data_IF_507990784470
#
_entry.id   IF_507990784470
#
_cell.length_a   1.000
_cell.length_b   1.000
_cell.length_c   1.000
_cell.angle_alpha   90.00
_cell.angle_beta   90.00
_cell.angle_gamma   90.00
#
_symmetry.space_group_name_H-M   'P 1'
#
loop_
_entity.id
_entity.type
_entity.pdbx_description
1 polymer ?
#
# COMPACT_ATOMS: atom_id res chain seq x y z
N UNK A 1 26.98 -27.84 -2.76
CA UNK A 1 25.58 -27.34 -3.60
C UNK A 1 24.30 -27.81 -3.22
N UNK A 2 24.28 -29.24 -2.55
CA UNK A 2 23.27 -29.84 -2.13
C UNK A 2 22.28 -29.93 -0.59
N UNK A 3 23.68 -29.31 0.58
CA UNK A 3 23.07 -28.79 1.66
C UNK A 3 22.20 -27.39 2.45
N UNK A 4 22.84 -26.71 1.56
CA UNK A 4 22.32 -25.25 1.58
C UNK A 4 20.65 -24.97 0.84
N UNK A 5 20.41 -25.43 0.01
CA UNK A 5 19.15 -25.53 -0.55
C UNK A 5 18.07 -26.54 -0.34
N UNK A 6 18.68 -27.58 0.73
CA UNK A 6 17.29 -28.47 2.02
C UNK A 6 17.33 -27.63 2.83
N UNK A 7 17.91 -26.68 3.48
CA UNK A 7 17.57 -25.43 4.88
C UNK A 7 16.79 -24.39 4.45
N UNK A 8 17.38 -23.84 2.85
CA UNK A 8 16.56 -22.39 2.13
C UNK A 8 15.54 -23.01 1.96
N UNK A 9 14.97 -24.48 1.46
CA UNK A 9 13.40 -25.01 1.09
C UNK A 9 12.75 -25.14 2.17
N UNK A 10 13.31 -25.85 3.77
CA UNK A 10 12.51 -25.66 4.62
C UNK A 10 12.16 -24.55 5.57
N UNK A 11 12.85 -23.38 5.58
CA UNK A 11 12.36 -22.25 6.34
C UNK A 11 11.20 -21.68 5.48
N UNK A 12 10.95 -22.01 4.01
CA UNK A 12 9.73 -21.41 2.95
C UNK A 12 8.67 -22.23 3.13
N UNK A 13 9.04 -23.96 3.15
CA UNK A 13 7.80 -25.21 3.78
C UNK A 13 7.02 -24.39 5.28
N UNK A 14 7.93 -23.86 6.26
CA UNK A 14 7.88 -23.88 7.47
C UNK A 14 6.83 -22.81 7.64
N UNK A 15 7.32 -21.39 6.88
CA UNK A 15 6.33 -20.24 6.52
C UNK A 15 5.17 -20.56 6.16
N UNK A 16 4.87 -21.60 4.80
CA UNK A 16 3.57 -21.68 4.29
C UNK A 16 2.87 -22.53 5.26
N UNK A 17 3.38 -23.45 6.20
CA UNK A 17 2.68 -24.63 7.06
C UNK A 17 1.57 -23.76 7.89
N UNK A 18 2.82 -22.93 8.57
CA UNK A 18 2.31 -21.61 10.05
C UNK A 18 0.95 -20.56 9.21
N UNK A 19 0.95 -20.67 8.11
CA UNK A 19 -0.20 -20.03 7.56
C UNK A 19 -1.03 -20.45 6.79
N UNK A 20 -1.41 -22.07 7.31
CA UNK A 20 -2.51 -23.01 7.37
C UNK A 20 -3.08 -23.57 7.79
N UNK A 21 -2.41 -23.48 9.39
CA UNK A 21 -2.89 -24.19 10.50
C UNK A 21 -4.69 -23.79 10.78
N UNK A 22 -5.43 -24.45 10.56
CA UNK A 22 -6.94 -24.21 11.33
C UNK A 22 -6.61 -24.63 12.73
N UNK A 23 -7.59 -23.16 13.71
CA UNK A 23 -7.34 -22.77 14.77
C UNK A 23 -7.66 -23.76 15.78
N UNK A 24 -7.26 -24.93 16.86
CA UNK A 24 -8.52 -26.06 17.18
C UNK A 24 -8.51 -24.93 18.46
N UNK A 25 -9.14 -24.98 19.42
CA UNK A 25 -9.89 -24.06 20.33
C UNK A 25 -9.75 -24.65 22.03
N UNK A 26 -10.64 -23.81 23.09
CA UNK A 26 -10.88 -24.00 24.30
C UNK A 26 -9.62 -22.98 24.91
N UNK A 27 -10.96 -22.56 25.81
CA UNK A 27 -11.45 -23.02 26.86
C UNK A 27 -12.46 -22.14 27.85
N UNK A 28 -13.83 -22.34 28.19
CA UNK A 28 -14.45 -21.84 29.23
C UNK A 28 -13.96 -21.31 30.92
N UNK A 29 -14.07 -20.14 31.61
CA UNK A 29 -14.04 -20.31 32.72
C UNK A 29 -15.56 -20.51 33.62
N UNK A 30 -15.48 -20.92 34.48
CA UNK A 30 -16.38 -20.93 35.28
C UNK A 30 -16.89 -19.28 35.87
N UNK A 31 -17.93 -19.52 37.03
CA UNK A 31 -18.31 -17.93 37.53
C UNK A 31 -17.60 -18.28 39.17
N UNK A 32 -17.41 -17.16 39.74
CA UNK A 32 -17.36 -16.69 40.94
C UNK A 32 -18.18 -16.92 41.84
N UNK A 33 -17.68 -17.79 43.00
CA UNK A 33 -18.98 -18.10 44.24
C UNK A 33 -19.18 -16.83 45.02
N UNK A 34 -20.18 -15.92 45.43
CA UNK A 34 -20.36 -15.26 46.84
C UNK A 34 -20.33 -16.05 48.42
N UNK A 35 -19.11 -15.30 49.15
CA UNK A 35 -19.32 -15.99 50.50
C UNK A 35 -19.63 -14.28 51.66
N UNK A 36 -20.24 -14.64 52.08
CA UNK A 36 -21.05 -13.76 53.17
C UNK A 36 -20.55 -14.52 54.30
N UNK A 37 -19.62 -13.80 55.64
CA UNK A 37 -19.99 -14.55 57.26
C UNK A 37 -21.46 -14.09 57.93
N UNK A 38 -21.32 -15.01 58.74
CA UNK A 38 -22.84 -15.21 59.40
C UNK A 38 -22.33 -14.39 60.79
N UNK A 39 -24.18 -14.21 61.35
CA UNK A 39 -24.39 -13.82 62.59
C UNK A 39 -24.26 -12.34 63.25
N UNK A 40 -25.12 -11.24 63.80
CA UNK A 40 -26.23 -11.80 64.57
C UNK A 40 -26.90 -10.73 64.71
N UNK A 41 -28.45 -10.99 64.98
CA UNK A 41 -29.95 -10.76 64.90
C UNK A 41 -30.10 -9.07 65.57
N UNK A 42 -30.33 -8.23 65.17
CA UNK A 42 -31.22 -6.88 65.56
C UNK A 42 -31.56 -6.26 64.03
N UNK A 43 -33.02 -5.55 64.56
CA UNK A 43 -33.89 -4.83 63.62
C UNK A 43 -32.94 -3.53 63.82
N UNK A 44 -33.32 -2.57 62.72
CA UNK A 44 -34.12 -1.49 62.55
C UNK A 44 -33.22 -0.50 61.56
N UNK A 45 -34.42 0.39 60.70
CA UNK A 45 -34.75 1.29 59.82
C UNK A 45 -33.42 2.61 59.89
N UNK A 46 -33.16 2.86 58.85
CA UNK A 46 -31.98 3.69 58.63
C UNK A 46 -31.55 5.24 58.93
N UNK A 47 -30.39 5.70 59.22
CA UNK A 47 -30.22 7.25 59.30
C UNK A 47 -30.17 7.54 58.03
N UNK A 48 -30.27 8.76 57.31
CA UNK A 48 -29.77 9.13 56.48
C UNK A 48 -28.44 9.89 56.40
N UNK A 49 -27.91 10.63 55.34
CA UNK A 49 -26.91 10.98 54.74
C UNK A 49 -25.40 10.51 54.83
N UNK A 50 -24.96 9.63 53.67
CA UNK A 50 -23.86 9.55 52.62
C UNK A 50 -23.57 10.36 52.02
N UNK A 51 -22.40 11.32 52.04
CA UNK A 51 -22.17 11.87 50.70
C UNK A 51 -21.93 11.16 49.61
N UNK A 52 -22.54 11.56 47.88
CA UNK A 52 -22.55 11.58 47.40
C UNK A 52 -21.21 10.27 46.48
N UNK A 53 -21.64 9.05 46.69
CA UNK A 53 -20.71 7.90 46.04
C UNK A 53 -20.28 8.80 44.60
N UNK A 54 -18.77 8.52 44.01
CA UNK A 54 -18.09 9.12 43.03
C UNK A 54 -19.15 8.44 42.00
N UNK A 55 -19.56 8.96 41.00
CA UNK A 55 -20.53 8.94 39.74
C UNK A 55 -20.02 7.67 39.84
N UNK A 56 -20.61 6.19 39.66
CA UNK A 56 -20.94 4.96 38.54
C UNK A 56 -19.74 5.43 37.39
N UNK A 57 -18.59 4.78 37.23
CA UNK A 57 -17.92 4.97 36.00
C UNK A 57 -18.61 4.07 34.79
N UNK A 58 -19.03 5.16 34.32
CA UNK A 58 -19.95 4.36 32.94
C UNK A 58 -18.98 3.67 32.47
N UNK A 59 -19.75 2.48 32.36
CA UNK A 59 -18.87 1.48 31.80
C UNK A 59 -18.41 1.95 29.89
N UNK A 60 -17.71 1.65 29.61
CA UNK A 60 -17.53 1.85 28.07
C UNK A 60 -18.68 1.60 27.72
N UNK A 61 -19.74 2.39 26.93
CA UNK A 61 -20.58 1.91 25.98
C UNK A 61 -19.74 0.60 24.95
N UNK A 62 -20.23 -0.27 24.68
CA UNK A 62 -19.71 -1.37 23.65
C UNK A 62 -19.82 -0.66 22.50
N UNK A 63 -19.35 -0.31 21.29
CA UNK A 63 -19.29 0.51 20.21
C UNK A 63 -20.46 -0.44 19.78
N UNK A 64 -21.23 0.57 19.43
CA UNK A 64 -23.03 0.12 18.35
C UNK A 64 -22.47 -1.08 17.39
N UNK A 65 -22.97 -2.08 17.16
CA UNK A 65 -23.04 -2.85 15.96
C UNK A 65 -23.12 -2.07 14.66
N UNK A 66 -22.37 -2.00 13.49
CA UNK A 66 -22.15 -1.26 12.41
C UNK A 66 -24.00 -1.47 11.57
N UNK A 67 -24.50 -0.50 11.53
CA UNK A 67 -25.80 -0.77 11.18
C UNK A 67 -26.15 -0.45 9.58
N UNK A 68 -26.60 -0.93 8.57
CA UNK A 68 -26.91 -0.84 7.06
C UNK A 68 -28.43 -0.88 7.10
N UNK A 69 -28.61 0.41 6.81
CA UNK A 69 -30.04 0.52 5.74
C UNK A 69 -30.17 0.31 4.25
N UNK A 70 -31.23 -0.85 3.85
CA UNK A 70 -31.05 -0.88 2.91
C UNK A 70 -32.79 -0.77 2.26
N UNK A 71 -32.80 0.20 1.92
CA UNK A 71 -34.37 0.56 1.13
C UNK A 71 -34.62 0.15 -0.18
N UNK A 72 -35.73 -0.72 -0.64
CA UNK A 72 -36.21 -1.18 -1.77
C UNK A 72 -37.50 -1.40 -2.22
N UNK A 73 -37.92 -1.82 -3.04
CA UNK A 73 -39.52 -1.75 -3.42
C UNK A 73 -40.00 -3.24 -4.35
N UNK A 74 -40.89 -3.74 -4.33
CA UNK A 74 -41.59 -4.95 -4.88
C UNK A 74 -42.06 -3.85 -6.46
N UNK A 75 -41.13 -5.13 -7.08
CA UNK A 75 -41.06 -4.59 -8.59
C UNK A 75 -40.03 -3.82 -9.30
N UNK A 76 -38.96 -3.74 -8.27
CA UNK A 76 -37.29 -3.03 -8.40
C UNK A 76 -36.41 -3.79 -8.93
N UNK A 77 -36.18 -3.95 -10.26
CA UNK A 77 -35.22 -4.91 -10.87
C UNK A 77 -33.84 -4.89 -10.16
N UNK A 78 -33.13 -3.74 -9.98
CA UNK A 78 -32.00 -3.85 -9.46
C UNK A 78 -31.99 -3.61 -7.74
N UNK A 79 -33.26 -3.42 -7.28
CA UNK A 79 -33.45 -4.48 -5.68
C UNK A 79 -33.23 -5.74 -5.72
N UNK A 80 -34.20 -6.81 -7.07
CA UNK A 80 -33.96 -8.05 -6.74
C UNK A 80 -32.38 -8.35 -6.99
N UNK A 81 -31.30 -7.97 -7.93
CA UNK A 81 -29.80 -8.25 -8.20
C UNK A 81 -29.35 -7.53 -7.05
N UNK A 82 -29.40 -6.55 -5.71
CA UNK A 82 -29.12 -6.24 -4.74
C UNK A 82 -29.18 -7.54 -3.68
N UNK A 83 -30.61 -7.90 -3.31
CA UNK A 83 -30.98 -9.11 -2.56
C UNK A 83 -29.93 -9.96 -1.94
N UNK A 84 -29.48 -10.79 -3.72
CA UNK A 84 -28.42 -11.57 -2.50
C UNK A 84 -27.40 -11.32 -1.76
N UNK A 85 -26.74 -10.05 -2.43
CA UNK A 85 -25.08 -9.29 -1.43
C UNK A 85 -25.65 -8.82 -0.26
N UNK A 86 -27.05 -8.05 0.07
CA UNK A 86 -27.22 -8.39 1.52
C UNK A 86 -27.31 -9.74 2.05
N UNK A 87 -27.78 -10.58 1.89
CA UNK A 87 -27.83 -11.89 2.84
C UNK A 87 -27.14 -12.37 2.78
N UNK A 88 -25.65 -12.50 1.37
CA UNK A 88 -24.65 -12.88 1.77
C UNK A 88 -23.96 -12.15 2.94
N UNK A 89 -24.01 -10.67 3.03
CA UNK A 89 -23.53 -10.07 3.71
C UNK A 89 -24.04 -10.36 5.19
N UNK A 90 -25.28 -10.39 5.65
CA UNK A 90 -25.88 -10.88 6.62
C UNK A 90 -25.08 -12.32 7.40
N UNK A 91 -25.08 -13.45 6.30
CA UNK A 91 -24.34 -14.73 6.84
C UNK A 91 -23.25 -14.60 7.23
N UNK A 92 -22.11 -13.58 5.91
CA UNK A 92 -21.06 -13.52 6.73
C UNK A 92 -20.29 -12.84 7.96
N UNK A 93 -21.08 -11.40 7.93
CA UNK A 93 -21.32 -10.79 8.88
C UNK A 93 -22.22 -10.25 10.17
N UNK A 94 -22.15 -11.80 11.07
CA UNK A 94 -22.94 -11.26 12.20
C UNK A 94 -22.89 -10.38 13.17
N UNK A 95 -22.13 -9.87 12.57
CA UNK A 95 -21.85 -8.17 14.05
C UNK A 95 -22.23 -7.15 13.34
N UNK A 96 -23.24 -7.39 12.29
CA UNK A 96 -23.67 -5.85 11.49
C UNK A 96 -25.36 -6.07 11.17
N UNK A 97 -26.25 -4.96 11.54
CA UNK A 97 -27.13 -5.12 11.99
C UNK A 97 -27.97 -4.58 10.28
N UNK A 98 -28.69 -5.35 9.88
CA UNK A 98 -29.51 -5.15 8.52
C UNK A 98 -31.03 -4.94 8.72
N UNK A 99 -31.17 -3.79 8.28
CA UNK A 99 -32.36 -3.38 8.65
C UNK A 99 -33.17 -3.29 6.97
N UNK A 100 -33.72 -4.32 7.06
CA UNK A 100 -34.71 -3.81 5.23
C UNK A 100 -35.77 -3.32 5.24
N UNK A 101 -36.01 -2.33 4.68
CA UNK A 101 -37.04 -1.06 4.62
C UNK A 101 -37.46 -0.69 3.02
N UNK A 102 -39.03 -1.29 2.75
CA UNK A 102 -39.81 -1.54 1.50
C UNK A 102 -40.21 -0.16 1.27
N UNK A 103 -40.16 0.75 0.48
CA UNK A 103 -40.59 1.82 0.11
C UNK A 103 -41.90 2.06 -1.05
N UNK A 104 -42.27 0.99 -1.63
CA UNK A 104 -43.43 0.90 -2.91
C UNK A 104 -44.65 0.56 -1.70
N UNK A 105 -45.03 0.03 -1.10
CA UNK A 105 -46.40 -0.99 -0.50
C UNK A 105 -46.36 -0.24 0.90
N UNK A 106 -45.25 -0.03 1.68
CA UNK A 106 -45.40 0.69 2.68
C UNK A 106 -45.26 2.08 3.41
N UNK A 107 -46.38 2.62 3.83
CA UNK A 107 -45.93 3.89 3.88
C UNK A 107 -45.31 4.43 5.16
N UNK A 108 -45.24 3.28 6.13
CA UNK A 108 -43.92 4.22 6.99
C UNK A 108 -42.76 3.28 6.65
N UNK A 109 -42.27 2.79 5.41
CA UNK A 109 -40.90 3.00 4.65
C UNK A 109 -40.36 3.69 4.10
N UNK A 110 -41.40 4.32 3.34
CA UNK A 110 -41.74 5.29 2.38
C UNK A 110 -41.37 6.57 3.17
N UNK A 111 -41.77 6.93 4.16
CA UNK A 111 -41.72 8.06 5.16
C UNK A 111 -40.46 8.36 5.62
N UNK A 112 -39.53 6.78 6.04
CA UNK A 112 -38.37 6.50 6.36
C UNK A 112 -37.38 7.04 5.16
N UNK A 113 -37.61 6.51 4.33
CA UNK A 113 -36.58 6.83 2.75
C UNK A 113 -36.83 8.37 2.94
N UNK A 114 -38.05 9.34 2.75
CA UNK A 114 -37.83 10.72 2.38
C UNK A 114 -37.27 11.03 3.51
N UNK A 115 -37.48 10.86 5.13
CA UNK A 115 -36.60 11.40 5.96
C UNK A 115 -34.82 11.16 5.74
N UNK A 116 -34.68 9.83 5.83
CA UNK A 116 -33.21 9.57 5.22
C UNK A 116 -32.63 10.16 4.53
N UNK A 117 -33.14 10.61 3.28
CA UNK A 117 -32.94 11.86 1.83
C UNK A 117 -32.65 12.87 2.22
N UNK A 118 -33.36 13.41 3.37
CA UNK A 118 -33.53 15.00 3.51
C UNK A 118 -32.92 15.17 4.57
N UNK A 119 -32.34 14.11 5.69
CA UNK A 119 -31.16 14.30 6.58
C UNK A 119 -30.07 14.33 6.41
N UNK A 120 -29.55 13.44 4.92
CA UNK A 120 -28.33 12.94 4.10
C UNK A 120 -28.37 14.23 3.32
N UNK A 121 -29.13 15.05 2.27
CA UNK A 121 -28.88 16.14 1.68
C UNK A 121 -28.76 14.84 0.00
N UNK A 122 -29.49 13.98 -0.17
CA UNK A 122 -29.10 12.71 -1.25
C UNK A 122 -30.26 13.54 -2.48
N UNK A 123 -28.69 13.95 -3.67
CA UNK A 123 -29.63 14.35 -4.81
C UNK A 123 -30.03 13.14 -5.55
N UNK A 124 -31.19 12.85 -6.32
CA UNK A 124 -31.63 12.07 -7.52
C UNK A 124 -31.92 10.57 -6.32
N UNK A 125 -32.33 10.62 -5.26
CA UNK A 125 -32.37 9.67 -4.34
C UNK A 125 -33.41 8.56 -5.37
N UNK A 126 -33.04 7.60 -5.45
CA UNK A 126 -33.95 6.08 -5.99
C UNK A 126 -33.52 4.79 -5.12
N UNK A 127 -34.23 3.84 -5.70
CA UNK A 127 -33.89 2.37 -5.04
C UNK A 127 -33.75 1.21 -6.32
N UNK A 128 -32.68 0.54 -5.43
CA UNK A 128 -32.42 0.09 -4.04
C UNK A 128 -31.18 0.96 -3.43
N UNK A 129 -31.36 1.64 -2.27
CA UNK A 129 -30.34 2.53 -1.62
C UNK A 129 -29.80 1.97 -0.63
N UNK A 130 -28.51 2.16 -0.16
CA UNK A 130 -28.11 1.60 1.29
C UNK A 130 -27.57 2.78 1.63
N UNK A 131 -27.45 2.61 3.06
CA UNK A 131 -27.35 4.01 3.98
C UNK A 131 -26.52 3.17 5.06
N UNK A 132 -25.02 3.76 5.38
CA UNK A 132 -24.23 3.60 6.89
C UNK A 132 -23.50 4.54 7.06
N UNK A 133 -24.23 4.76 8.22
CA UNK A 133 -24.10 6.27 8.91
C UNK A 133 -24.55 7.29 8.71
N UNK A 134 -23.88 7.99 8.06
CA UNK A 134 -24.25 9.27 7.21
C UNK A 134 -23.98 9.18 5.86
N UNK A 135 -23.54 8.22 5.23
CA UNK A 135 -23.25 7.66 3.65
C UNK A 135 -24.52 7.13 2.96
N UNK A 136 -24.74 7.50 2.29
CA UNK A 136 -25.19 6.92 0.81
C UNK A 136 -25.31 6.27 -0.23
N UNK A 137 -25.55 4.89 -0.45
CA UNK A 137 -25.23 4.87 -1.96
C UNK A 137 -26.35 4.48 -2.82
N UNK A 138 -26.74 5.01 -3.60
CA UNK A 138 -27.90 5.10 -4.71
C UNK A 138 -27.80 3.96 -5.99
N UNK A 139 -28.88 2.96 -6.24
CA UNK A 139 -28.95 2.09 -7.47
C UNK A 139 -27.63 1.13 -6.78
N UNK A 140 -27.33 -0.23 -7.96
CA UNK A 140 -27.08 -1.29 -6.90
C UNK A 140 -26.16 -1.59 -8.55
N UNK A 141 -25.08 -1.84 -8.78
CA UNK A 141 -24.19 -2.03 -9.29
C UNK A 141 -22.91 -3.22 -9.04
N UNK A 142 -22.76 -4.43 -9.20
CA UNK A 142 -22.26 -5.82 -8.67
C UNK A 142 -20.49 -5.13 -8.78
N UNK A 143 -19.91 -5.61 -7.99
CA UNK A 143 -18.67 -5.06 -7.75
C UNK A 143 -18.11 -3.51 -7.11
N UNK A 144 -19.12 -2.67 -7.84
CA UNK A 144 -19.10 -0.82 -7.47
C UNK A 144 -19.49 -1.01 -5.37
N UNK A 145 -21.28 -0.97 -6.26
CA UNK A 145 -21.69 -0.66 -5.01
C UNK A 145 -21.55 -1.68 -4.11
N UNK A 146 -21.32 -2.63 -4.13
CA UNK A 146 -21.07 -3.67 -2.90
C UNK A 146 -19.74 -3.48 -2.53
N UNK A 147 -18.85 -3.24 -3.23
CA UNK A 147 -17.30 -2.19 -2.59
C UNK A 147 -17.49 -1.65 -1.77
N UNK A 148 -18.26 -0.32 -2.22
CA UNK A 148 -18.58 0.84 -1.44
C UNK A 148 -19.41 0.52 -0.07
N UNK A 149 -20.62 0.03 -0.55
CA UNK A 149 -21.17 -0.81 0.96
C UNK A 149 -20.23 -1.17 2.14
N UNK A 150 -19.42 -2.24 1.63
CA UNK A 150 -18.82 -3.01 2.58
C UNK A 150 -17.44 -1.86 2.94
N UNK A 151 -17.12 -1.14 2.35
CA UNK A 151 -15.78 -0.16 2.65
C UNK A 151 -16.67 0.89 3.42
N UNK A 152 -17.71 1.17 3.35
CA UNK A 152 -18.25 1.94 4.39
C UNK A 152 -18.58 1.03 5.70
N UNK A 153 -19.21 -0.05 5.80
CA UNK A 153 -19.20 -0.81 7.12
C UNK A 153 -18.06 -1.07 7.51
N UNK A 154 -16.71 -1.09 7.08
CA UNK A 154 -15.43 -1.33 7.44
C UNK A 154 -15.27 -0.29 8.12
N UNK A 155 -15.96 1.16 7.97
CA UNK A 155 -15.04 1.99 8.35
C UNK A 155 -16.07 3.02 9.61
N UNK A 156 -17.29 2.29 9.69
CA UNK A 156 -18.38 2.54 10.76
C UNK A 156 -17.31 2.04 12.22
N UNK A 157 -17.66 3.09 13.07
CA UNK A 157 -17.43 2.88 14.71
C UNK A 157 -18.01 1.67 15.21
N UNK A 158 -17.47 0.11 14.74
CA UNK A 158 -17.80 -0.97 15.39
C UNK A 158 -17.58 -1.87 13.98
N UNK A 159 -17.13 -1.87 12.78
CA UNK A 159 -16.41 -2.47 12.03
C UNK A 159 -15.58 -3.39 12.17
N UNK A 160 -15.70 -4.37 11.38
CA UNK A 160 -14.32 -5.59 11.68
C UNK A 160 -13.19 -5.09 11.35
N UNK A 161 -12.15 -4.99 12.33
CA UNK A 161 -10.52 -4.53 11.60
C UNK A 161 -10.28 -5.92 11.35
N UNK A 162 -9.67 -5.78 9.82
CA UNK A 162 -8.93 -6.70 8.78
C UNK A 162 -7.70 -6.94 9.82
N UNK A 163 -7.64 -7.85 9.85
CA UNK A 163 -6.46 -8.72 10.28
C UNK A 163 -5.13 -8.06 10.40
N UNK A 164 -4.72 -8.50 11.67
CA UNK A 164 -3.48 -7.58 12.03
C UNK A 164 -2.35 -8.48 11.60
N UNK A 165 -1.80 -8.13 10.70
CA UNK A 165 -0.24 -9.13 9.90
C UNK A 165 0.55 -9.61 11.08
N UNK A 166 0.51 -10.18 11.94
CA UNK A 166 2.14 -9.84 12.67
C UNK A 166 3.39 -10.09 12.06
N UNK A 167 4.29 -9.65 11.18
CA UNK A 167 5.71 -10.01 11.19
C UNK A 167 6.32 -9.91 12.20
N UNK A 168 7.65 -10.87 11.86
CA UNK A 168 8.35 -11.75 13.51
C UNK A 168 9.53 -10.68 13.69
N UNK A 169 9.48 -9.49 13.14
CA UNK A 169 10.89 -8.62 13.69
C UNK A 169 10.07 -7.18 13.27
N UNK A 170 8.78 -6.72 13.20
CA UNK A 170 8.11 -5.55 12.84
C UNK A 170 6.95 -5.44 14.13
N UNK A 171 6.68 -6.78 14.34
CA UNK A 171 5.18 -6.68 15.08
C UNK A 171 3.83 -6.87 14.18
N UNK A 172 2.58 -6.76 14.89
CA UNK A 172 1.57 -6.52 14.70
C UNK A 172 1.61 -5.11 13.71
N UNK A 173 1.35 -5.49 12.07
CA UNK A 173 1.25 -4.24 11.53
C UNK A 173 -0.39 -4.22 11.16
N UNK A 174 -1.28 -3.59 11.72
CA UNK A 174 -2.56 -3.13 10.74
C UNK A 174 -1.91 -2.25 9.41
N UNK A 175 -3.01 -2.60 8.50
CA UNK A 175 -2.53 -2.42 7.32
C UNK A 175 -3.41 -0.98 7.17
N UNK A 176 -4.01 -0.01 8.21
CA UNK A 176 -4.86 0.90 7.96
C UNK A 176 -4.00 1.82 8.83
N UNK A 177 -3.51 1.10 10.23
CA UNK A 177 -2.70 2.26 10.92
C UNK A 177 -1.23 2.76 10.41
N UNK A 178 -0.71 2.29 9.28
CA UNK A 178 0.59 2.56 8.44
C UNK A 178 -0.10 4.27 8.02
N UNK A 179 0.78 5.90 8.65
CA UNK A 179 0.44 7.24 8.26
C UNK A 179 0.53 7.13 6.64
N UNK A 180 -0.12 7.73 5.95
CA UNK A 180 0.76 8.14 4.52
C UNK A 180 1.96 8.56 4.47
N UNK A 181 2.43 9.40 5.17
CA UNK A 181 3.98 9.71 5.39
C UNK A 181 4.99 8.54 5.84
N UNK A 182 4.70 7.88 6.25
CA UNK A 182 5.75 6.77 6.62
C UNK A 182 5.31 5.77 5.54
N UNK A 183 4.15 5.58 4.83
CA UNK A 183 4.43 4.60 3.85
C UNK A 183 4.68 4.93 2.63
N UNK A 184 4.95 6.45 2.46
CA UNK A 184 5.70 7.50 1.60
C UNK A 184 7.03 7.10 1.37
N UNK A 185 7.65 7.04 3.04
CA UNK A 185 8.83 6.94 3.46
C UNK A 185 9.25 5.97 3.28
N UNK A 186 9.05 4.94 3.72
CA UNK A 186 9.20 3.37 3.39
C UNK A 186 9.49 2.98 1.58
N UNK A 187 8.54 3.07 1.08
CA UNK A 187 8.50 2.65 -0.30
C UNK A 187 9.44 3.44 -1.29
N UNK A 188 9.72 4.88 -1.18
CA UNK A 188 10.82 5.58 -1.25
C UNK A 188 11.83 5.16 -1.35
N UNK A 189 12.50 4.57 0.53
CA UNK A 189 13.74 4.10 0.53
C UNK A 189 13.82 3.00 0.15
N UNK A 190 13.01 2.21 0.17
CA UNK A 190 12.91 0.57 -0.60
C UNK A 190 13.28 0.83 -2.28
N UNK A 191 12.54 1.47 -2.65
CA UNK A 191 12.50 2.21 -4.07
C UNK A 191 14.48 2.87 -4.56
N UNK A 192 14.79 3.14 -3.81
CA UNK A 192 16.18 4.23 -3.70
C UNK A 192 17.31 3.07 -3.41
N UNK A 193 16.78 1.73 -3.52
CA UNK A 193 17.77 0.49 -3.39
C UNK A 193 17.55 -0.04 -4.23
N UNK A 194 17.57 0.78 -5.27
CA UNK A 194 17.10 0.13 -6.80
C UNK A 194 18.75 -0.47 -7.20
N UNK A 195 18.86 -2.05 -7.70
CA UNK A 195 20.52 -2.50 -8.42
C UNK A 195 20.98 -1.32 -9.88
N UNK A 196 19.94 -0.66 -10.51
CA UNK A 196 20.22 -0.12 -11.74
C UNK A 196 20.57 1.26 -11.65
N UNK A 197 20.11 1.74 -10.45
CA UNK A 197 20.58 3.02 -10.83
C UNK A 197 21.96 3.04 -9.49
N UNK A 198 22.04 1.93 -8.47
CA UNK A 198 23.01 2.27 -7.83
C UNK A 198 24.70 1.31 -8.56
N UNK A 199 24.28 0.79 -9.46
CA UNK A 199 25.62 -0.06 -10.55
C UNK A 199 25.90 1.30 -11.36
N UNK A 200 25.28 2.10 -11.98
CA UNK A 200 25.96 2.80 -12.55
C UNK A 200 26.31 4.20 -11.59
N UNK A 201 25.75 4.78 -10.52
CA UNK A 201 26.27 5.83 -9.58
C UNK A 201 27.94 4.84 -8.90
N UNK A 202 27.78 3.93 -8.85
CA UNK A 202 29.13 3.29 -8.28
C UNK A 202 30.68 3.45 -9.43
N UNK A 203 29.92 3.19 -10.68
CA UNK A 203 30.49 2.62 -11.76
C UNK A 203 31.33 4.27 -12.10
N UNK A 204 30.46 5.51 -12.36
CA UNK A 204 30.66 6.95 -12.54
C UNK A 204 31.26 7.53 -11.21
N UNK A 205 31.10 6.81 -10.05
CA UNK A 205 32.25 7.52 -8.95
C UNK A 205 33.54 6.89 -8.97
N UNK A 206 33.66 5.75 -9.56
CA UNK A 206 34.45 4.76 -9.46
C UNK A 206 35.79 5.34 -10.96
N UNK A 207 34.70 5.66 -11.70
CA UNK A 207 35.73 6.29 -12.80
C UNK A 207 36.42 7.41 -12.11
N UNK A 208 35.42 8.22 -11.24
CA UNK A 208 36.08 9.88 -10.88
C UNK A 208 36.66 9.98 -9.79
N UNK A 209 37.14 8.51 -9.10
CA UNK A 209 38.20 8.55 -8.23
C UNK A 209 39.19 8.39 -8.59
N UNK A 210 39.70 8.14 -9.96
CA UNK A 210 41.13 8.47 -10.13
C UNK A 210 41.60 9.82 -10.72
N UNK A 211 40.56 10.51 -10.90
CA UNK A 211 40.77 12.31 -11.11
C UNK A 211 41.51 12.75 -9.58
N UNK A 212 41.07 11.81 -8.73
CA UNK A 212 41.63 12.43 -7.21
C UNK A 212 41.27 13.90 -6.47
N UNK A 213 39.99 14.08 -6.73
CA UNK A 213 39.35 15.43 -6.43
C UNK A 213 37.93 14.93 -5.80
N UNK A 214 37.79 15.21 -4.45
CA UNK A 214 36.75 14.78 -3.60
C UNK A 214 35.70 16.01 -4.17
N UNK A 215 35.87 17.16 -4.44
CA UNK A 215 35.19 17.99 -5.41
C UNK A 215 34.07 17.67 -6.31
N UNK A 216 34.86 17.07 -7.07
CA UNK A 216 34.47 16.61 -8.69
C UNK A 216 33.43 14.92 -8.28
N UNK A 217 33.97 14.10 -7.40
CA UNK A 217 32.92 13.58 -7.00
C UNK A 217 31.64 13.69 -6.00
N UNK A 218 31.65 14.85 -5.46
CA UNK A 218 30.96 15.15 -4.42
C UNK A 218 29.99 16.41 -5.95
N UNK A 219 30.43 17.39 -6.77
CA UNK A 219 29.61 18.07 -7.70
C UNK A 219 28.68 17.04 -8.53
N UNK A 220 29.64 15.97 -9.21
CA UNK A 220 29.00 15.09 -10.49
C UNK A 220 28.12 14.08 -10.17
N UNK A 221 28.31 13.41 -8.46
CA UNK A 221 27.62 12.98 -7.73
C UNK A 221 26.41 13.26 -7.64
N UNK A 222 26.04 14.34 -7.09
CA UNK A 222 25.60 15.13 -6.37
C UNK A 222 24.10 15.04 -7.49
N UNK A 223 24.61 15.81 -8.75
CA UNK A 223 23.99 16.64 -10.11
C UNK A 223 23.50 14.92 -10.23
N UNK A 224 23.75 14.14 -10.64
CA UNK A 224 23.30 12.60 -11.03
C UNK A 224 22.17 12.51 -10.01
N UNK A 225 22.54 12.18 -8.63
CA UNK A 225 21.51 11.91 -8.22
C UNK A 225 20.45 12.61 -7.88
N UNK A 226 20.16 14.32 -7.96
CA UNK A 226 19.75 15.08 -7.77
C UNK A 226 18.62 15.19 -9.39
N UNK A 227 19.36 14.90 -10.72
CA UNK A 227 18.67 14.85 -11.76
C UNK A 227 17.68 13.14 -12.06
N UNK A 228 18.28 12.40 -11.38
CA UNK A 228 17.57 10.99 -11.24
C UNK A 228 16.27 11.19 -10.20
N UNK A 229 16.65 11.61 -9.31
CA UNK A 229 15.46 12.43 -8.62
C UNK A 229 14.11 13.18 -9.19
N UNK A 230 14.61 13.85 -10.13
CA UNK A 230 13.64 14.97 -10.75
C UNK A 230 13.43 14.30 -11.46
N UNK A 231 14.08 14.16 -12.64
CA UNK A 231 13.48 12.86 -13.78
C UNK A 231 12.15 11.90 -13.55
N UNK A 232 12.50 11.31 -12.01
CA UNK A 232 11.63 10.42 -11.35
C UNK A 232 10.53 10.90 -10.71
N UNK A 233 10.73 12.04 -10.02
CA UNK A 233 9.38 12.50 -10.08
C UNK A 233 8.42 13.26 -11.30
N UNK A 234 8.92 13.54 -12.06
CA UNK A 234 8.34 13.97 -13.75
C UNK A 234 7.69 12.70 -14.18
N UNK A 235 8.38 11.69 -14.01
CA UNK A 235 7.59 10.57 -14.13
C UNK A 235 6.58 9.78 -13.39
N UNK A 236 6.96 10.33 -11.98
CA UNK A 236 5.29 10.04 -11.19
C UNK A 236 4.74 10.67 -11.35
N UNK A 237 4.65 12.34 -11.71
CA UNK A 237 3.56 13.05 -11.53
C UNK A 237 3.18 12.55 -13.37
N UNK A 238 3.53 12.59 -13.99
CA UNK A 238 2.81 12.05 -15.67
C UNK A 238 2.24 10.67 -15.30
N UNK A 239 2.79 9.86 -14.70
CA UNK A 239 1.67 8.13 -14.13
C UNK A 239 0.45 8.82 -13.12
N UNK A 240 0.77 9.85 -11.76
CA UNK A 240 -0.86 10.20 -11.61
C UNK A 240 -2.01 10.86 -12.11
N UNK A 241 -1.29 12.26 -13.03
CA UNK A 241 -2.52 12.49 -13.83
C UNK A 241 -2.74 11.43 -15.21
N UNK A 242 -2.10 10.61 -15.34
CA UNK A 242 -2.87 9.82 -16.37
C UNK A 242 -4.03 8.85 -15.61
N UNK A 243 -3.57 8.58 -13.99
CA UNK A 243 -4.39 7.84 -13.46
C UNK A 243 -5.53 8.81 -12.98
N UNK A 244 -5.73 9.93 -12.92
CA UNK A 244 -6.36 10.81 -12.54
C UNK A 244 -7.22 11.14 -13.49
N UNK A 245 -6.88 10.89 -15.15
CA UNK A 245 -7.34 12.10 -15.96
C UNK A 245 -8.13 10.68 -16.50
N UNK A 246 -7.72 9.08 -16.96
CA UNK A 246 -8.24 8.03 -17.16
C UNK A 246 -9.14 7.73 -16.41
N UNK A 247 -9.44 8.16 -15.23
CA UNK A 247 -10.09 7.84 -13.98
C UNK A 247 -9.48 5.91 -13.92
N UNK A 248 -9.86 5.67 -12.91
CA UNK A 248 -9.98 4.18 -12.24
C UNK A 248 -10.02 3.03 -13.08
N UNK A 249 -10.22 2.65 -14.08
CA UNK A 249 -10.82 2.24 -15.27
C UNK A 249 -9.95 0.59 -14.70
N UNK A 250 -10.83 -0.32 -14.72
CA UNK A 250 -11.04 -2.29 -14.10
C UNK A 250 -9.17 -2.32 -15.66
N UNK A 251 -9.62 -2.00 -16.77
CA UNK A 251 -8.74 -2.51 -17.73
C UNK A 251 -7.25 -1.59 -17.56
N UNK A 252 -7.44 -0.48 -17.03
CA UNK A 252 -5.93 0.18 -16.87
C UNK A 252 -5.29 -0.28 -16.00
N UNK A 253 -5.83 -0.54 -14.44
CA UNK A 253 -5.47 -1.72 -13.54
C UNK A 253 -4.61 -3.34 -14.10
N UNK A 254 -5.56 -3.54 -14.67
CA UNK A 254 -5.13 -5.24 -15.53
C UNK A 254 -4.27 -5.19 -15.93
N UNK A 255 -4.10 -3.71 -16.71
CA UNK A 255 -3.28 -3.75 -17.72
C UNK A 255 -1.77 -3.77 -17.18
N UNK A 256 -1.31 -2.84 -15.85
CA UNK A 256 -0.75 -2.79 -14.99
C UNK A 256 -0.07 -3.80 -14.41
N UNK A 257 -1.38 -4.32 -13.92
CA UNK A 257 -0.64 -5.57 -13.29
C UNK A 257 -0.80 -6.73 -13.77
N UNK A 258 -0.81 -7.04 -15.40
CA UNK A 258 -0.24 -8.04 -16.15
C UNK A 258 1.15 -7.44 -16.56
N UNK A 259 1.45 -6.34 -16.87
CA UNK A 259 2.60 -5.38 -16.97
C UNK A 259 3.56 -5.76 -15.68
N UNK A 260 3.47 -5.66 -14.54
CA UNK A 260 3.98 -5.88 -13.31
C UNK A 260 4.42 -7.46 -13.10
N UNK A 261 3.61 -8.42 -13.42
CA UNK A 261 3.47 -9.89 -13.42
C UNK A 261 4.55 -10.17 -14.37
N UNK A 262 4.87 -9.44 -15.58
CA UNK A 262 5.79 -9.65 -16.51
C UNK A 262 7.29 -9.59 -16.02
N UNK A 263 7.19 -8.06 -15.49
CA UNK A 263 8.67 -7.40 -15.41
C UNK A 263 9.16 -8.33 -13.67
N UNK A 264 7.97 -8.86 -13.51
CA UNK A 264 8.49 -9.58 -11.97
C UNK A 264 8.99 -10.94 -12.51
N UNK A 265 8.45 -11.57 -13.43
CA UNK A 265 8.71 -12.76 -13.87
C UNK A 265 10.26 -12.92 -14.25
N UNK A 266 10.57 -11.44 -15.28
CA UNK A 266 11.80 -11.15 -16.24
C UNK A 266 12.84 -11.03 -14.76
N UNK A 267 12.49 -10.74 -13.73
CA UNK A 267 13.51 -9.88 -12.37
C UNK A 267 13.82 -11.01 -11.72
N UNK A 268 13.00 -12.36 -11.37
CA UNK A 268 12.85 -13.47 -11.20
C UNK A 268 13.72 -14.23 -11.37
N UNK A 269 13.64 -14.64 -13.20
CA UNK A 269 14.36 -15.62 -13.96
C UNK A 269 15.64 -15.11 -13.69
N UNK A 270 16.13 -14.00 -13.15
CA UNK A 270 17.85 -13.66 -13.16
C UNK A 270 18.56 -14.48 -12.07
N UNK A 271 17.55 -15.06 -11.24
CA UNK A 271 18.23 -15.92 -9.88
C UNK A 271 18.68 -17.12 -10.54
N UNK A 272 18.12 -17.64 -11.74
CA UNK A 272 18.00 -18.98 -12.06
C UNK A 272 18.73 -18.79 -13.36
N UNK A 273 18.47 -17.89 -14.37
CA UNK A 273 19.08 -18.24 -15.60
C UNK A 273 19.62 -16.42 -15.58
N UNK A 274 20.79 -16.40 -15.20
CA UNK A 274 21.71 -14.82 -15.22
C UNK A 274 21.89 -14.60 -16.31
N UNK A 275 21.73 -13.35 -17.05
CA UNK A 275 22.55 -12.88 -18.55
C UNK A 275 21.60 -13.87 -19.50
N UNK A 276 20.71 -15.10 -19.70
CA UNK A 276 20.49 -16.07 -20.73
C UNK A 276 18.83 -15.15 -21.00
N UNK A 277 18.89 -14.66 -22.21
CA UNK A 277 17.40 -14.36 -22.76
C UNK A 277 17.43 -12.87 -22.47
N UNK A 278 15.80 -12.35 -22.59
CA UNK A 278 15.44 -10.95 -21.89
C UNK A 278 15.68 -10.73 -20.70
N UNK A 279 16.90 -9.98 -20.52
CA UNK A 279 17.01 -9.08 -18.88
C UNK A 279 16.88 -7.41 -19.13
N UNK A 280 15.89 -7.49 -17.87
CA UNK A 280 15.55 -6.18 -17.90
C UNK A 280 17.11 -5.77 -16.89
N UNK A 281 18.19 -5.38 -17.66
CA UNK A 281 19.51 -5.10 -17.06
C UNK A 281 20.12 -4.67 -18.73
N UNK A 282 21.45 -3.75 -18.29
CA UNK A 282 21.71 -3.44 -19.48
C UNK A 282 22.50 -4.30 -20.48
N UNK A 283 22.14 -4.47 -21.68
CA UNK A 283 22.75 -5.26 -22.10
C UNK A 283 23.55 -4.92 -22.55
N UNK A 284 24.82 -6.72 -22.49
CA UNK A 284 25.91 -6.91 -23.02
C UNK A 284 26.45 -5.88 -24.23
N UNK A 285 26.19 -5.87 -25.07
CA UNK A 285 26.21 -4.64 -26.25
C UNK A 285 26.16 -3.50 -26.25
N UNK A 286 25.55 -2.81 -25.02
CA UNK A 286 25.30 -1.33 -24.72
C UNK A 286 26.58 -0.94 -23.80
N UNK A 287 26.51 -1.73 -22.85
CA UNK A 287 27.73 -1.30 -21.82
C UNK A 287 29.34 -0.95 -22.10
N UNK A 288 30.07 -1.19 -23.37
CA UNK A 288 30.81 -0.02 -23.90
C UNK A 288 30.75 0.91 -24.45
N UNK A 289 29.36 1.36 -24.95
CA UNK A 289 28.57 2.58 -25.62
C UNK A 289 28.71 3.25 -23.96
N UNK A 290 28.04 2.92 -23.09
CA UNK A 290 27.53 3.50 -21.89
C UNK A 290 29.30 3.90 -21.58
N UNK A 291 30.08 3.05 -21.18
CA UNK A 291 31.16 3.22 -20.13
C UNK A 291 32.33 4.13 -21.10
N UNK A 292 31.94 4.24 -22.75
CA UNK A 292 32.27 5.32 -23.10
C UNK A 292 32.44 6.76 -23.26
N UNK A 293 30.68 7.13 -22.92
CA UNK A 293 29.97 8.26 -22.35
C UNK A 293 30.18 8.49 -20.98
N UNK A 294 30.35 7.58 -20.07
CA UNK A 294 30.87 8.21 -18.53
C UNK A 294 32.16 8.52 -18.77
N UNK A 295 33.30 7.88 -19.30
CA UNK A 295 34.65 8.58 -18.74
C UNK A 295 34.61 9.73 -19.86
N UNK A 296 33.98 10.18 -21.30
CA UNK A 296 34.05 11.56 -21.78
C UNK A 296 33.00 12.35 -21.11
N UNK A 297 32.15 12.01 -19.96
CA UNK A 297 31.33 12.78 -19.16
C UNK A 297 32.61 13.33 -18.06
N UNK A 298 33.41 12.20 -17.62
CA UNK A 298 34.43 12.55 -16.43
C UNK A 298 35.57 13.02 -16.86
N UNK A 299 35.87 13.12 -17.96
CA UNK A 299 37.07 13.84 -18.57
C UNK A 299 36.77 15.21 -19.50
N UNK A 300 35.25 15.23 -19.25
CA UNK A 300 34.97 16.59 -19.74
C UNK A 300 35.83 17.55 -19.37
N UNK A 301 36.47 18.84 -20.21
CA UNK A 301 37.60 19.49 -20.02
C UNK A 301 36.47 20.88 -19.43
N UNK A 302 35.37 21.18 -19.65
CA UNK A 302 34.54 22.38 -18.96
C UNK A 302 33.40 21.54 -18.01
N UNK A 303 32.86 22.21 -17.17
CA UNK A 303 31.91 22.11 -16.49
C UNK A 303 30.24 22.15 -16.88
N UNK A 304 30.04 22.94 -18.20
CA UNK A 304 28.68 22.38 -18.84
C UNK A 304 28.91 21.76 -19.83
N UNK A 305 29.90 21.32 -20.38
CA UNK A 305 30.02 19.99 -20.78
C UNK A 305 29.36 18.44 -20.11
N UNK A 306 30.09 18.67 -18.87
CA UNK A 306 30.17 17.68 -17.86
C UNK A 306 28.54 17.54 -17.61
N UNK A 307 27.95 18.89 -17.19
CA UNK A 307 26.47 18.97 -16.58
C UNK A 307 25.38 18.64 -17.79
N UNK A 308 25.71 18.61 -19.12
CA UNK A 308 24.94 18.00 -20.06
C UNK A 308 24.89 16.84 -20.01
N UNK A 309 26.26 16.24 -20.02
CA UNK A 309 26.24 14.62 -20.30
C UNK A 309 25.64 13.58 -18.98
N UNK A 310 26.26 14.18 -17.84
CA UNK A 310 25.49 13.61 -16.43
C UNK A 310 24.05 13.44 -16.66
N UNK A 311 23.07 14.97 -17.15
CA UNK A 311 21.79 15.32 -17.54
C UNK A 311 21.24 14.10 -18.45
N UNK A 312 21.79 13.93 -19.69
CA UNK A 312 21.67 12.63 -20.78
C UNK A 312 22.08 11.40 -20.13
N UNK A 313 22.69 11.17 -19.43
CA UNK A 313 23.27 10.27 -18.27
C UNK A 313 22.19 9.76 -17.62
N UNK A 314 21.77 10.20 -16.91
CA UNK A 314 20.49 10.50 -15.65
C UNK A 314 19.77 10.09 -16.64
N UNK A 315 19.06 10.68 -17.38
CA UNK A 315 17.78 10.67 -17.98
C UNK A 315 17.66 8.95 -18.55
N UNK A 316 18.65 8.68 -19.30
CA UNK A 316 19.17 7.21 -20.00
C UNK A 316 18.49 5.78 -18.94
N UNK A 317 19.93 6.32 -17.64
CA UNK A 317 19.69 5.38 -16.86
C UNK A 317 17.86 5.37 -16.09
N UNK A 318 17.47 6.43 -15.66
CA UNK A 318 16.11 6.20 -15.48
C UNK A 318 15.12 5.85 -15.96
N UNK A 319 15.62 6.19 -17.51
CA UNK A 319 14.85 5.26 -18.68
C UNK A 319 14.83 3.59 -18.17
N UNK A 320 15.74 3.34 -17.72
CA UNK A 320 16.17 1.81 -17.81
C UNK A 320 15.93 0.93 -16.27
N UNK A 321 15.70 2.14 -15.38
CA UNK A 321 15.66 2.03 -14.39
C UNK A 321 13.58 1.77 -14.00
N UNK A 322 12.88 2.58 -14.74
CA UNK A 322 11.68 1.93 -15.41
C UNK A 322 10.98 0.83 -15.27
N UNK A 323 12.23 0.04 -16.06
CA UNK A 323 12.42 -1.37 -15.88
C UNK A 323 12.37 -2.47 -15.09
N UNK A 324 13.19 -1.93 -13.82
CA UNK A 324 13.39 -2.21 -12.65
C UNK A 324 12.47 -2.50 -11.65
N UNK A 325 12.39 -1.12 -11.24
CA UNK A 325 11.08 -1.21 -10.27
C UNK A 325 9.74 -0.25 -10.41
N UNK A 326 9.66 0.17 -11.99
CA UNK A 326 7.85 0.76 -12.20
C UNK A 326 7.03 -0.15 -11.48
N UNK A 327 6.63 -0.56 -10.99
CA UNK A 327 5.68 -1.11 -9.77
C UNK A 327 5.22 -0.17 -8.57
N UNK A 328 7.02 0.34 -7.47
CA UNK A 328 6.90 0.59 -6.96
C UNK A 328 6.03 2.24 -6.80
N UNK A 329 6.60 3.03 -7.67
CA UNK A 329 6.30 4.08 -8.21
C UNK A 329 4.42 3.58 -8.55
N UNK A 330 4.03 2.91 -9.44
CA UNK A 330 2.64 2.87 -10.12
C UNK A 330 1.80 2.72 -8.99
N UNK A 331 2.30 1.70 -7.81
CA UNK A 331 2.02 1.21 -6.46
C UNK A 331 1.05 2.59 -5.60
N UNK A 332 2.10 3.27 -5.33
CA UNK A 332 2.39 4.00 -4.77
C UNK A 332 1.16 5.82 -4.85
N UNK A 333 1.35 5.95 -6.48
CA UNK A 333 0.51 6.95 -7.42
C UNK A 333 -1.13 6.62 -7.10
N UNK A 334 -1.28 5.13 -7.60
CA UNK A 334 -2.36 4.66 -7.48
C UNK A 334 -3.07 4.56 -6.08
N UNK A 335 -2.21 3.93 -4.65
CA UNK A 335 -3.06 4.68 -3.06
C UNK A 335 -3.20 6.03 -3.83
N UNK A 336 -2.63 6.44 -3.55
CA UNK A 336 -2.53 8.30 -4.14
C UNK A 336 -3.81 9.03 -4.75
N UNK A 337 -3.69 8.51 -5.54
CA UNK A 337 -5.33 8.03 -6.54
C UNK A 337 -6.30 8.33 -5.85
N UNK A 338 -6.46 7.23 -5.00
CA UNK A 338 -7.66 6.22 -4.24
C UNK A 338 -7.96 7.20 -2.83
N UNK A 339 -6.81 8.48 -2.40
CA UNK A 339 -7.53 9.53 -1.17
C UNK A 339 -8.40 10.34 -2.16
N UNK A 340 -9.35 10.57 -1.66
CA UNK A 340 -10.19 11.73 -2.39
C UNK A 340 -10.33 12.56 -1.42
N UNK A 341 -10.20 13.10 -0.40
CA UNK A 341 -9.59 13.71 0.56
C UNK A 341 -8.59 14.34 0.64
N UNK A 342 -7.57 14.01 -0.42
CA UNK A 342 -6.20 15.36 -0.79
C UNK A 342 -5.89 15.64 -2.11
N UNK A 343 -6.55 17.01 -1.27
CA UNK A 343 -6.00 18.17 -2.66
C UNK A 343 -4.99 17.81 -3.24
N UNK A 344 -4.81 18.27 -4.85
CA UNK A 344 -3.78 18.54 -5.78
C UNK A 344 -2.17 18.53 -4.94
N UNK A 345 -2.32 19.52 -4.47
CA UNK A 345 -0.74 20.37 -3.35
C UNK A 345 -0.63 19.00 -2.72
N UNK A 346 -1.36 18.68 -1.82
CA UNK A 346 -0.79 17.48 -1.16
C UNK A 346 -0.51 16.08 -1.84
N UNK A 347 -0.71 15.69 -2.74
CA UNK A 347 -0.39 14.52 -3.90
C UNK A 347 0.89 14.92 -4.48
N UNK A 348 1.23 16.02 -4.80
CA UNK A 348 2.54 16.51 -5.41
C UNK A 348 3.26 16.49 -4.08
N UNK A 349 3.13 17.00 -2.94
CA UNK A 349 3.73 16.93 -2.06
C UNK A 349 3.98 15.92 -1.23
N UNK A 350 3.59 14.56 -1.56
CA UNK A 350 3.36 13.06 -1.43
C UNK A 350 4.57 12.39 -2.25
N UNK A 351 4.52 12.58 -3.65
CA UNK A 351 5.52 12.50 -4.75
C UNK A 351 6.62 12.77 -4.22
N UNK A 352 7.01 14.62 -4.06
CA UNK A 352 8.47 15.17 -3.61
C UNK A 352 8.83 13.98 -2.53
N UNK A 353 8.04 14.01 -1.60
CA UNK A 353 8.64 13.38 -0.08
C UNK A 353 8.87 11.81 -0.69
N UNK A 354 8.65 11.03 -1.23
CA UNK A 354 8.72 9.82 -2.07
C UNK A 354 10.56 10.15 -2.42
N UNK A 355 10.17 10.74 -3.55
CA UNK A 355 11.35 11.22 -3.94
C UNK A 355 12.18 11.79 -3.29
N UNK A 356 12.26 12.56 -1.81
CA UNK A 356 13.35 12.55 -1.01
C UNK A 356 14.07 11.45 -0.48
N UNK A 357 12.81 10.40 0.01
CA UNK A 357 12.88 9.46 0.42
C UNK A 357 14.00 8.27 -0.67
N UNK A 358 13.57 8.73 -1.49
CA UNK A 358 14.72 7.23 -3.07
C UNK A 358 15.97 8.64 -3.38
N UNK A 359 16.16 9.60 -3.37
CA UNK A 359 17.11 9.53 -2.95
C UNK A 359 18.74 9.34 -2.50
N UNK A 360 17.56 9.49 -0.64
CA UNK A 360 18.93 9.14 0.29
C UNK A 360 19.70 7.98 -0.20
N UNK A 361 19.07 6.80 -0.24
CA UNK A 361 20.22 5.97 -0.62
C UNK A 361 21.55 5.93 -1.67
N UNK A 362 21.14 6.86 -2.70
CA UNK A 362 22.34 7.09 -3.84
C UNK A 362 22.86 8.54 -3.06
N UNK A 363 23.13 9.40 -2.45
CA UNK A 363 23.25 10.77 -1.79
C UNK A 363 24.00 9.89 -0.87
N UNK A 364 23.63 8.60 -0.21
CA UNK A 364 24.83 8.24 0.72
C UNK A 364 25.92 7.38 0.33
N UNK A 365 25.75 6.79 -1.11
CA UNK A 365 26.77 6.57 -1.91
C UNK A 365 27.67 7.18 -2.22
N UNK A 366 26.85 8.48 -2.64
CA UNK A 366 28.58 9.42 -3.12
C UNK A 366 29.22 10.04 -1.81
N UNK A 367 28.11 10.72 -0.59
CA UNK A 367 28.78 11.10 0.70
C UNK A 367 30.52 9.97 0.85
N UNK A 368 29.47 8.50 0.84
CA UNK A 368 31.00 7.50 1.28
C UNK A 368 32.31 7.33 0.24
N UNK A 369 32.01 7.88 -1.09
CA UNK A 369 33.06 7.91 -2.34
C UNK A 369 33.49 8.90 -1.71
N UNK A 370 33.04 10.22 -1.66
CA UNK A 370 34.11 11.40 -1.59
C UNK A 370 34.42 11.59 -0.55
N UNK A 371 34.29 10.67 0.98
CA UNK A 371 35.24 10.87 2.20
C UNK A 371 35.76 9.34 2.02
N UNK A 372 35.47 8.41 1.67
CA UNK A 372 36.59 7.18 1.79
C UNK A 372 37.69 7.35 0.36
N UNK A 373 37.49 8.10 -0.71
CA UNK A 373 38.13 7.93 -1.99
C UNK A 373 37.91 6.16 -2.16
N UNK A 374 37.45 5.20 -1.66
CA UNK A 374 37.78 3.75 -2.12
C UNK A 374 36.33 3.25 -3.27
N UNK A 375 37.00 2.45 -4.44
CA UNK A 375 35.92 1.79 -5.01
C UNK A 375 35.48 0.96 -4.39
N UNK A 376 34.32 0.91 -4.57
CA UNK A 376 33.18 -0.08 -4.33
C UNK A 376 32.71 -0.70 -4.90
N UNK A 377 33.13 -2.71 -5.17
CA UNK A 377 32.50 -3.27 -6.13
C UNK A 377 30.91 -3.87 -6.05
N UNK A 378 29.72 -3.59 -7.12
CA UNK A 378 29.06 -4.78 -6.40
C UNK A 378 29.22 -6.20 -6.69
N UNK A 379 28.96 -7.12 -5.76
CA UNK A 379 29.02 -8.09 -6.08
C UNK A 379 27.98 -8.46 -6.87
N UNK A 380 28.50 -9.41 -7.96
CA UNK A 380 26.71 -9.94 -8.68
C UNK A 380 25.80 -10.92 -8.14
N UNK A 381 26.40 -11.82 -6.88
CA UNK A 381 25.59 -12.11 -5.92
C UNK A 381 24.55 -11.07 -4.99
N UNK A 382 25.04 -10.02 -4.55
CA UNK A 382 24.45 -8.55 -4.11
C UNK A 382 23.69 -8.44 -5.36
N UNK A 383 23.71 -8.28 -6.21
CA UNK A 383 22.88 -7.78 -7.51
C UNK A 383 21.89 -8.90 -7.74
N UNK A 384 22.06 -10.09 -7.50
CA UNK A 384 21.03 -11.11 -7.80
C UNK A 384 20.38 -10.97 -6.77
N UNK A 385 20.33 -11.26 -5.70
CA UNK A 385 19.56 -11.20 -4.32
C UNK A 385 18.55 -9.66 -4.20
N UNK A 386 19.39 -8.55 -4.74
CA UNK A 386 18.66 -7.80 -4.48
C UNK A 386 17.40 -7.65 -5.91
N UNK A 387 17.68 -7.74 -7.00
CA UNK A 387 17.01 -8.24 -8.12
C UNK A 387 15.54 -9.31 -7.67
N UNK A 388 15.89 -10.09 -7.34
CA UNK A 388 15.01 -11.50 -7.31
C UNK A 388 13.90 -10.78 -5.92
N UNK A 389 14.55 -9.49 -4.84
CA UNK A 389 13.93 -9.50 -3.82
C UNK A 389 12.57 -8.25 -4.60
N UNK A 390 13.24 -7.47 -5.37
CA UNK A 390 12.42 -6.19 -6.19
C UNK A 390 11.35 -7.19 -7.46
N UNK A 391 11.50 -8.67 -7.87
CA UNK A 391 11.02 -9.57 -8.76
C UNK A 391 9.83 -9.55 -7.98
N UNK A 392 10.06 -10.33 -6.84
CA UNK A 392 9.37 -11.11 -5.67
C UNK A 392 8.16 -9.90 -5.21
N UNK A 393 8.52 -8.78 -5.33
CA UNK A 393 7.55 -7.40 -4.85
C UNK A 393 6.45 -6.95 -5.95
N UNK A 394 7.53 -6.81 -7.15
CA UNK A 394 6.67 -6.77 -8.93
C UNK A 394 5.53 -8.03 -8.67
N UNK A 395 5.78 -9.17 -8.75
CA UNK A 395 4.88 -10.36 -8.61
C UNK A 395 3.72 -10.00 -7.72
N UNK A 396 4.29 -9.90 -6.12
CA UNK A 396 3.21 -9.58 -5.28
C UNK A 396 1.91 -8.57 -5.54
N UNK A 397 2.21 -7.41 -6.13
CA UNK A 397 1.49 -6.51 -6.35
C UNK A 397 1.21 -6.67 -8.13
N UNK A 398 1.77 -7.18 -8.81
CA UNK A 398 1.10 -7.47 -10.12
C UNK A 398 -0.01 -8.86 -9.81
N UNK A 399 0.33 -9.53 -9.21
CA UNK A 399 -0.67 -10.39 -8.63
C UNK A 399 -1.72 -10.14 -8.34
N UNK A 400 -1.98 -9.11 -6.97
CA UNK A 400 -2.90 -8.07 -6.28
C UNK A 400 -3.93 -7.51 -7.05
N UNK A 401 -3.27 -6.59 -8.21
CA UNK A 401 -3.87 -6.14 -8.91
C UNK A 401 -4.62 -6.76 -10.23
N UNK A 402 -4.26 -8.35 -10.16
CA UNK A 402 -5.17 -8.46 -11.20
C UNK A 402 -6.20 -9.79 -9.99
N UNK A 403 -5.81 -10.51 -9.04
CA UNK A 403 -6.91 -11.30 -8.23
C UNK A 403 -7.62 -10.10 -7.37
N UNK A 404 -7.25 -9.64 -6.91
CA UNK A 404 -7.58 -8.32 -5.73
C UNK A 404 -7.58 -7.12 -5.89
N UNK A 405 -8.39 -6.22 -7.09
CA UNK A 405 -8.03 -4.82 -7.80
C UNK A 405 -8.70 -4.61 -6.15
N UNK A 406 -9.95 -4.99 -6.04
CA UNK A 406 -11.02 -4.38 -4.21
C UNK A 406 -10.19 -3.89 -3.47
N UNK A 407 -8.78 -4.84 -3.36
CA UNK A 407 -8.48 -5.17 -1.89
C UNK A 407 -7.17 -3.97 -1.91
N UNK A 408 -7.25 -3.26 -2.84
CA UNK A 408 -6.55 -2.13 -3.57
C UNK A 408 -6.90 -0.65 -3.47
N UNK A 409 -8.33 -0.91 -3.37
CA UNK A 409 -9.49 0.01 -2.81
C UNK A 409 -9.96 0.30 -1.70
N UNK A 410 -9.77 -0.69 -0.59
CA UNK A 410 -9.90 -0.38 0.50
C UNK A 410 -8.84 0.27 1.54
#
# INVERSE_FOLDING_TARGET
MTAWFRRAGGSLLLLACVLLAPSAGGQARPPAETTCPPNEGAACAPPSSAPPAPAASAEPQRPAAPRLLFFWGVGCPHCEDAKPFVAELEAREPGIVVERIEVRRSDEGRRRFVETVERLGVEGAGIPMFVVDDRAFVGFHRGVTEGDVLAALDRAPGGHAPGTVTLPLVGSLDPRAVPLPVLTLLIGLVDGINPCAMYVLIVLLGILTQTRSRARILLFGATFVLMSGLVYFLFMTAWLNAFLFAGVSRWVTLALGVLLVGMGLVNLKELVWFHKGVSLMIPAKAKPGLFRRMRAVAAAASLPAAFLGILALSFLVNLVELGCTLGLPAVYTRILSLHDGLGAAARYGYLALYNVAYIVPLALIVILYAKTMRRFFMSEQRAKVLKAVSGALLLLFGILFLVAPDMLSR
#
